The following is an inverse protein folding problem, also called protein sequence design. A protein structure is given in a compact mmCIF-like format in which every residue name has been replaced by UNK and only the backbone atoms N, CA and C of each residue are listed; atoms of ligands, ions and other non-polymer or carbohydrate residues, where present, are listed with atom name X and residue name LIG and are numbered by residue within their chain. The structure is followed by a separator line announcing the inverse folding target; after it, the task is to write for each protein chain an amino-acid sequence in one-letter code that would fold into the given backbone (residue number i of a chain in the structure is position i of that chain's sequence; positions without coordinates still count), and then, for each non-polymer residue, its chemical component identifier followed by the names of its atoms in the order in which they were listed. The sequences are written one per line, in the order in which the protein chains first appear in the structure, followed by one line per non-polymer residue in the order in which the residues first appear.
data_IF_095291452253
#
_entry.id   IF_095291452253
#
_cell.length_a   1.000
_cell.length_b   1.000
_cell.length_c   1.000
_cell.angle_alpha   90.00
_cell.angle_beta   90.00
_cell.angle_gamma   90.00
#
_symmetry.space_group_name_H-M   'P 1'
#
loop_
_entity.id
_entity.type
_entity.pdbx_description
1 polymer ?
#
# COMPACT_ATOMS: atom_id res chain seq x y z
N UNK A 1 -5.50 -3.72 23.24
CA UNK A 1 -5.00 -4.23 21.91
C UNK A 1 -5.41 -3.38 21.31
N UNK A 2 -4.13 -2.24 20.50
CA UNK A 2 -4.68 -1.78 19.54
C UNK A 2 -3.56 -2.14 18.03
N UNK A 3 -4.29 -2.94 17.39
CA UNK A 3 -3.49 -3.30 15.61
C UNK A 3 -4.04 -2.67 14.81
N UNK A 4 -3.50 -2.21 13.72
CA UNK A 4 -3.94 -1.51 12.69
C UNK A 4 -3.83 -2.80 11.34
N UNK A 5 -3.85 -4.02 11.88
CA UNK A 5 -4.05 -5.45 11.23
C UNK A 5 -5.54 -5.82 10.99
N UNK A 6 -6.47 -6.10 9.73
CA UNK A 6 -6.98 -7.14 9.83
C UNK A 6 -6.62 -8.65 9.64
N UNK A 7 -7.33 -9.39 10.48
CA UNK A 7 -7.49 -10.19 10.93
C UNK A 7 -8.38 -10.89 10.33
N UNK A 8 -9.62 -10.68 10.13
CA UNK A 8 -11.13 -11.22 9.91
C UNK A 8 -11.13 -11.16 8.44
N UNK A 9 -10.70 -9.86 7.31
CA UNK A 9 -10.89 -9.96 6.12
C UNK A 9 -12.67 -10.13 6.05
N UNK A 10 -12.77 -11.25 5.21
CA UNK A 10 -14.59 -11.38 4.69
C UNK A 10 -14.81 -12.31 5.94
N UNK A 11 -14.00 -13.25 6.85
CA UNK A 11 -14.27 -13.83 7.94
C UNK A 11 -15.32 -15.36 7.18
N UNK A 12 -16.57 -16.04 7.71
CA UNK A 12 -17.01 -16.84 6.76
C UNK A 12 -18.03 -16.88 6.21
N UNK A 13 -18.19 -15.48 5.73
CA UNK A 13 -19.51 -15.12 4.63
C UNK A 13 -18.23 -14.66 3.97
N UNK A 14 -17.88 -15.39 2.64
CA UNK A 14 -17.27 -14.25 1.29
C UNK A 14 -18.25 -13.96 0.09
N UNK A 15 -18.02 -12.81 0.07
CA UNK A 15 -18.77 -12.18 -1.45
C UNK A 15 -18.30 -12.90 -2.81
N UNK A 16 -19.65 -13.07 -3.28
CA UNK A 16 -19.79 -14.05 -4.80
C UNK A 16 -18.93 -13.71 -5.85
N UNK A 17 -17.95 -13.57 -6.25
CA UNK A 17 -17.36 -13.16 -7.25
C UNK A 17 -17.77 -12.90 -8.47
N UNK A 18 -18.77 -13.39 -8.66
CA UNK A 18 -19.42 -13.19 -10.05
C UNK A 18 -18.39 -13.48 -11.39
N UNK A 19 -16.99 -14.12 -11.18
CA UNK A 19 -16.65 -14.43 -12.64
C UNK A 19 -17.06 -14.55 -14.02
N UNK A 20 -16.47 -13.97 -14.61
CA UNK A 20 -17.00 -13.78 -16.39
C UNK A 20 -17.39 -15.29 -16.47
N UNK A 21 -18.54 -15.72 -17.56
CA UNK A 21 -19.24 -16.67 -17.95
C UNK A 21 -19.64 -17.96 -16.67
N UNK A 22 -19.67 -17.61 -15.65
CA UNK A 22 -19.35 -18.24 -14.47
C UNK A 22 -18.28 -18.58 -14.03
N UNK A 23 -17.41 -18.42 -13.84
CA UNK A 23 -16.72 -18.76 -13.69
C UNK A 23 -16.00 -19.66 -12.64
N UNK A 24 -15.49 -20.96 -11.71
CA UNK A 24 -15.19 -21.45 -10.71
C UNK A 24 -14.21 -20.89 -10.51
N UNK A 25 -13.36 -20.51 -10.70
CA UNK A 25 -11.66 -20.11 -10.58
C UNK A 25 -11.58 -19.22 -11.65
N UNK A 26 -11.13 -18.18 -10.74
CA UNK A 26 -9.99 -16.98 -11.59
C UNK A 26 -8.56 -17.44 -11.29
N UNK A 27 -7.76 -18.15 -12.71
CA UNK A 27 -6.33 -17.83 -12.60
C UNK A 27 -5.86 -16.82 -13.75
N UNK A 28 -4.82 -16.53 -12.88
CA UNK A 28 -3.74 -14.99 -12.59
C UNK A 28 -2.73 -15.51 -12.69
N UNK A 29 -1.67 -15.21 -13.79
CA UNK A 29 -0.18 -15.46 -14.30
C UNK A 29 0.35 -14.61 -14.06
N UNK A 30 1.31 -14.15 -13.26
CA UNK A 30 2.40 -13.45 -12.59
C UNK A 30 3.90 -13.44 -13.47
N UNK A 31 4.05 -13.14 -14.16
CA UNK A 31 5.77 -13.33 -15.20
C UNK A 31 6.41 -11.87 -14.50
N UNK A 32 7.44 -12.09 -13.55
CA UNK A 32 8.32 -11.16 -12.68
C UNK A 32 9.62 -10.48 -13.53
N UNK A 33 9.94 -9.46 -14.15
CA UNK A 33 10.64 -8.89 -15.17
C UNK A 33 11.51 -8.41 -14.74
N UNK A 34 12.88 -8.63 -14.25
CA UNK A 34 13.43 -8.12 -13.39
C UNK A 34 14.90 -7.70 -13.36
N UNK A 35 15.12 -8.88 -14.41
CA UNK A 35 16.66 -8.84 -14.29
C UNK A 35 17.05 -7.75 -15.53
N UNK A 36 18.44 -7.45 -14.72
CA UNK A 36 18.54 -5.86 -15.26
C UNK A 36 18.36 -4.70 -14.14
N UNK A 37 17.07 -5.11 -12.78
CA UNK A 37 16.78 -4.18 -12.41
C UNK A 37 17.12 -4.32 -10.75
N UNK A 38 18.07 -5.97 -10.47
CA UNK A 38 18.58 -6.04 -9.13
C UNK A 38 19.84 -5.56 -8.91
N UNK A 39 20.20 -6.23 -7.49
CA UNK A 39 21.30 -4.93 -6.70
C UNK A 39 22.33 -5.59 -7.83
N UNK A 40 23.07 -4.32 -7.97
CA UNK A 40 24.72 -4.43 -8.49
C UNK A 40 25.12 -3.19 -8.56
N UNK A 41 26.68 -2.93 -8.24
CA UNK A 41 27.12 -2.10 -8.06
C UNK A 41 27.16 -1.30 -9.83
N UNK A 42 26.87 -1.84 -10.63
CA UNK A 42 26.84 -1.15 -12.16
C UNK A 42 25.47 0.29 -12.02
N UNK A 43 24.80 -0.47 -10.69
CA UNK A 43 23.13 -0.01 -11.01
C UNK A 43 23.32 1.08 -9.90
N UNK A 44 24.69 1.28 -9.26
CA UNK A 44 25.19 2.29 -8.23
C UNK A 44 24.16 1.55 -6.27
N UNK A 45 24.30 0.51 -6.40
CA UNK A 45 23.90 -0.37 -4.98
C UNK A 45 25.30 -0.76 -4.40
N UNK A 46 25.25 -0.80 -2.91
CA UNK A 46 26.17 -1.01 -2.26
C UNK A 46 27.06 -2.21 -2.34
N UNK A 47 26.01 -3.75 -2.86
CA UNK A 47 26.75 -4.54 -2.90
C UNK A 47 26.14 -5.72 -4.07
N UNK A 48 26.85 -6.92 -4.19
CA UNK A 48 26.17 -7.55 -5.59
C UNK A 48 24.63 -8.56 -4.85
N UNK A 49 23.61 -8.63 -5.81
CA UNK A 49 22.39 -9.60 -5.44
C UNK A 49 22.85 -11.09 -5.03
N UNK A 50 22.09 -11.07 -3.97
CA UNK A 50 22.02 -12.55 -3.21
C UNK A 50 20.78 -13.21 -3.07
N UNK A 51 19.37 -12.56 -3.35
CA UNK A 51 18.31 -13.35 -3.17
C UNK A 51 17.94 -13.64 -4.57
N UNK A 52 17.01 -14.93 -4.75
CA UNK A 52 16.39 -15.75 -5.46
C UNK A 52 17.39 -16.22 -7.05
N UNK A 53 18.38 -16.77 -6.62
CA UNK A 53 19.26 -17.59 -8.19
C UNK A 53 19.11 -19.36 -7.55
N UNK A 54 19.87 -19.44 -8.23
CA UNK A 54 20.76 -21.02 -8.12
C UNK A 54 21.59 -21.35 -7.07
N UNK A 55 22.43 -20.20 -6.30
CA UNK A 55 23.18 -20.00 -5.47
C UNK A 55 22.02 -19.63 -4.05
N UNK A 56 21.55 -20.49 -3.72
CA UNK A 56 20.47 -20.59 -2.35
C UNK A 56 21.73 -20.35 -1.03
N UNK A 57 21.45 -19.13 -0.29
CA UNK A 57 22.08 -19.03 0.54
C UNK A 57 23.15 -18.12 0.39
N UNK A 58 23.51 -17.07 -1.05
CA UNK A 58 24.64 -16.39 -1.62
C UNK A 58 24.12 -15.00 -0.22
N UNK A 59 25.35 -14.55 -0.12
CA UNK A 59 25.84 -13.32 0.46
C UNK A 59 26.04 -12.28 -0.27
N UNK A 60 25.46 -11.29 -0.13
CA UNK A 60 25.76 -9.67 -1.00
C UNK A 60 27.10 -9.71 -1.15
N UNK A 61 28.11 -8.91 -1.71
CA UNK A 61 29.50 -8.59 -1.66
C UNK A 61 29.33 -7.28 -1.93
N UNK A 62 29.87 -6.46 -0.92
CA UNK A 62 30.17 -4.91 -0.76
C UNK A 62 30.97 -4.61 -1.73
N UNK A 63 30.70 -3.51 -2.37
CA UNK A 63 31.64 -3.33 -3.72
C UNK A 63 32.25 -3.78 -4.52
N UNK A 64 31.62 -4.85 -5.03
CA UNK A 64 31.72 -5.85 -6.05
C UNK A 64 30.45 -6.32 -6.73
N UNK A 65 31.34 -6.85 -8.27
CA UNK A 65 30.46 -7.86 -8.76
C UNK A 65 30.25 -9.16 -8.49
N UNK A 66 28.96 -9.86 -8.91
CA UNK A 66 29.49 -11.54 -8.63
C UNK A 66 28.57 -11.85 -9.74
N UNK A 67 29.86 -11.88 -10.60
CA UNK A 67 29.71 -12.64 -12.20
C UNK A 67 28.42 -14.01 -11.93
N UNK A 68 28.93 -14.79 -11.02
CA UNK A 68 27.97 -16.00 -10.91
C UNK A 68 26.61 -15.64 -11.04
N UNK A 69 26.23 -14.44 -10.16
CA UNK A 69 25.07 -14.27 -9.66
C UNK A 69 24.60 -13.14 -10.79
N UNK A 70 25.71 -12.37 -11.89
CA UNK A 70 24.83 -11.74 -12.96
C UNK A 70 24.33 -12.52 -14.32
N UNK A 71 25.23 -13.55 -14.71
CA UNK A 71 24.74 -14.64 -15.45
C UNK A 71 23.70 -15.16 -15.39
N UNK A 72 23.27 -15.91 -14.14
CA UNK A 72 22.34 -16.34 -13.76
C UNK A 72 21.07 -15.57 -13.67
N UNK A 73 20.75 -13.81 -13.44
CA UNK A 73 19.92 -13.13 -14.08
C UNK A 73 20.10 -12.91 -15.46
N UNK A 74 21.52 -12.58 -16.02
CA UNK A 74 20.82 -12.13 -17.75
C UNK A 74 20.46 -13.72 -17.97
N UNK A 75 20.60 -15.06 -17.81
CA UNK A 75 19.84 -15.90 -18.63
C UNK A 75 18.55 -16.09 -18.40
N UNK A 76 17.44 -15.26 -17.44
CA UNK A 76 16.18 -14.96 -17.61
C UNK A 76 15.75 -13.91 -18.59
N UNK A 77 16.60 -12.54 -18.58
CA UNK A 77 16.42 -12.20 -19.88
C UNK A 77 16.47 -12.23 -21.35
N UNK A 78 18.01 -13.46 -21.21
CA UNK A 78 18.02 -13.57 -22.82
C UNK A 78 17.32 -15.05 -23.57
N UNK A 79 17.04 -15.66 -22.57
CA UNK A 79 16.64 -17.10 -22.68
C UNK A 79 15.10 -17.49 -22.03
N UNK A 80 15.17 -17.14 -20.59
CA UNK A 80 13.95 -17.97 -19.82
C UNK A 80 12.82 -16.88 -20.59
N UNK A 81 12.71 -15.60 -20.50
CA UNK A 81 11.61 -14.81 -21.21
C UNK A 81 11.06 -15.65 -22.12
N UNK A 82 12.17 -15.42 -23.34
CA UNK A 82 11.50 -15.71 -24.75
C UNK A 82 11.09 -17.31 -24.37
N UNK A 83 11.39 -18.55 -23.94
CA UNK A 83 11.01 -19.60 -23.47
C UNK A 83 9.36 -19.65 -22.86
N UNK A 84 9.33 -18.66 -22.10
CA UNK A 84 7.99 -18.16 -21.20
C UNK A 84 7.02 -17.96 -22.41
N UNK A 85 7.22 -16.63 -23.32
CA UNK A 85 6.66 -16.38 -23.96
C UNK A 85 6.24 -16.83 -25.26
N UNK A 86 6.88 -17.71 -25.25
CA UNK A 86 6.23 -18.86 -26.18
C UNK A 86 5.87 -19.70 -25.86
N UNK A 87 5.73 -20.34 -24.81
CA UNK A 87 4.84 -21.39 -24.03
C UNK A 87 3.05 -20.52 -23.60
N UNK A 88 3.43 -19.50 -23.55
CA UNK A 88 1.90 -18.28 -23.22
C UNK A 88 1.30 -17.76 -24.55
N UNK A 89 2.07 -17.84 -25.63
CA UNK A 89 1.45 -16.71 -26.88
C UNK A 89 1.05 -18.48 -27.75
N UNK A 90 1.89 -19.16 -27.57
CA UNK A 90 1.13 -20.87 -28.36
C UNK A 90 -0.30 -20.94 -27.92
N UNK A 91 -0.12 -20.87 -26.50
CA UNK A 91 -1.62 -21.15 -25.73
C UNK A 91 -2.78 -19.84 -25.34
N UNK A 92 -2.45 -18.87 -26.32
CA UNK A 92 -2.82 -18.00 -25.72
C UNK A 92 -3.51 -17.20 -24.14
N UNK A 93 -2.43 -17.70 -23.20
CA UNK A 93 -2.65 -17.61 -21.87
C UNK A 93 -2.27 -15.80 -21.90
N UNK A 94 -3.05 -15.31 -21.36
CA UNK A 94 -3.40 -13.75 -21.09
C UNK A 94 -1.78 -13.66 -19.47
N UNK A 95 -1.22 -12.67 -19.46
CA UNK A 95 -0.21 -12.69 -18.23
C UNK A 95 -0.40 -11.58 -17.98
N UNK A 96 0.42 -10.86 -16.77
CA UNK A 96 0.35 -9.71 -16.30
C UNK A 96 2.27 -9.91 -15.59
N UNK A 97 2.70 -9.04 -16.40
CA UNK A 97 4.52 -8.44 -16.00
C UNK A 97 4.25 -7.83 -14.87
N UNK A 98 5.00 -8.53 -13.87
CA UNK A 98 5.50 -7.35 -13.05
C UNK A 98 7.20 -6.80 -13.10
N UNK A 99 6.87 -5.83 -13.85
CA UNK A 99 7.84 -5.23 -14.64
C UNK A 99 9.18 -4.08 -13.80
N UNK A 100 10.06 -4.57 -13.32
CA UNK A 100 10.80 -3.71 -12.76
C UNK A 100 10.91 -2.66 -13.24
N UNK A 101 11.27 -1.15 -14.02
CA UNK A 101 11.05 -0.01 -14.17
C UNK A 101 12.82 -0.14 -14.99
N UNK A 102 13.04 -0.15 -14.38
CA UNK A 102 15.00 -0.21 -15.02
C UNK A 102 15.29 -1.23 -15.65
N UNK A 103 14.99 -2.65 -15.46
CA UNK A 103 14.94 -3.87 -16.23
C UNK A 103 13.97 -3.48 -17.55
N UNK A 104 12.84 -3.37 -17.52
CA UNK A 104 11.74 -3.00 -19.13
C UNK A 104 12.86 -1.81 -19.87
N UNK A 105 13.60 -0.86 -19.10
CA UNK A 105 14.21 -0.22 -19.99
C UNK A 105 15.28 -0.15 -20.20
N UNK A 106 16.12 -1.14 -19.89
CA UNK A 106 17.13 -2.24 -20.62
C UNK A 106 16.86 -2.74 -21.35
N UNK A 107 15.87 -3.61 -21.81
CA UNK A 107 15.51 -4.60 -22.57
C UNK A 107 13.99 -4.20 -23.35
N UNK A 108 14.51 -2.89 -24.80
CA UNK A 108 13.12 -2.61 -25.15
C UNK A 108 12.49 -3.98 -25.96
N UNK A 109 13.35 -4.70 -26.32
CA UNK A 109 12.75 -6.08 -27.12
C UNK A 109 11.80 -7.41 -26.47
N UNK A 110 12.11 -7.48 -25.32
CA UNK A 110 11.33 -7.60 -24.17
C UNK A 110 9.48 -7.27 -24.23
N UNK A 111 9.90 -5.95 -23.77
CA UNK A 111 8.67 -4.75 -23.88
C UNK A 111 8.18 -4.60 -24.95
N UNK A 112 8.42 -4.69 -26.16
CA UNK A 112 7.63 -5.08 -27.37
C UNK A 112 7.16 -6.16 -27.59
N UNK A 113 7.70 -6.89 -27.25
CA UNK A 113 7.44 -8.68 -26.93
C UNK A 113 5.66 -9.32 -26.17
N UNK A 114 5.95 -8.54 -24.69
CA UNK A 114 5.04 -8.36 -24.27
C UNK A 114 3.63 -7.48 -24.90
N UNK A 115 3.91 -6.63 -25.13
CA UNK A 115 2.82 -5.26 -25.80
C UNK A 115 2.30 -6.12 -27.03
N UNK A 116 2.95 -7.50 -28.12
CA UNK A 116 2.51 -7.93 -29.06
C UNK A 116 1.52 -9.28 -28.41
N UNK A 117 1.80 -9.15 -27.41
CA UNK A 117 1.18 -10.76 -26.22
C UNK A 117 0.14 -9.96 -25.92
N UNK A 118 -0.12 -8.59 -26.45
CA UNK A 118 -1.33 -7.63 -25.38
C UNK A 118 -1.11 -8.52 -24.09
N UNK A 119 -0.05 -8.51 -23.41
CA UNK A 119 0.01 -8.71 -21.83
C UNK A 119 0.06 -7.46 -21.09
N UNK A 120 -0.55 -7.79 -19.64
CA UNK A 120 -0.79 -6.50 -18.99
C UNK A 120 0.75 -5.91 -18.50
N UNK A 121 1.20 -5.10 -18.21
CA UNK A 121 2.87 -4.21 -18.04
C UNK A 121 2.45 -3.51 -16.72
N UNK A 122 2.63 -3.98 -15.43
CA UNK A 122 2.30 -3.66 -14.03
C UNK A 122 3.70 -3.57 -13.47
N UNK A 123 3.98 -2.23 -12.85
CA UNK A 123 4.93 -1.84 -12.36
C UNK A 123 5.32 -2.47 -10.87
N UNK A 124 6.21 -2.99 -11.01
CA UNK A 124 7.69 -4.06 -9.93
C UNK A 124 8.36 -3.37 -9.28
N UNK A 125 8.04 -1.45 -9.47
CA UNK A 125 9.26 -1.15 -8.72
C UNK A 125 10.42 -0.18 -9.38
N UNK A 126 10.92 0.67 -9.16
CA UNK A 126 12.22 1.02 -9.68
C UNK A 126 12.93 0.50 -10.10
N UNK A 127 13.21 -0.15 -8.98
CA UNK A 127 14.82 -1.56 -8.83
C UNK A 127 13.95 -2.52 -8.25
N UNK A 128 14.61 -3.60 -8.23
CA UNK A 128 14.34 -4.74 -7.36
C UNK A 128 15.38 -4.55 -6.08
N UNK A 129 15.08 -4.27 -5.12
CA UNK A 129 15.72 -4.07 -3.63
C UNK A 129 14.83 -4.42 -2.63
N UNK A 130 15.47 -4.46 -1.71
CA UNK A 130 14.64 -4.00 -0.30
C UNK A 130 14.15 -2.96 0.24
N UNK A 131 12.44 -2.72 0.43
CA UNK A 131 12.08 -1.56 0.67
C UNK A 131 12.41 -1.45 2.18
N UNK A 132 12.24 -2.06 2.89
CA UNK A 132 11.55 -2.46 4.20
C UNK A 132 12.16 -1.31 5.15
N UNK A 133 13.05 -0.76 4.99
CA UNK A 133 13.85 0.07 6.03
C UNK A 133 13.96 1.69 5.26
N UNK A 134 13.22 1.69 3.95
CA UNK A 134 13.43 2.90 2.97
C UNK A 134 12.99 4.08 3.68
N UNK A 135 12.96 5.37 3.97
CA UNK A 135 12.20 6.74 4.16
C UNK A 135 10.92 6.51 3.13
N UNK A 136 10.28 7.18 3.95
CA UNK A 136 8.55 7.31 3.25
C UNK A 136 9.08 8.11 1.85
N UNK A 137 9.81 9.37 1.97
CA UNK A 137 9.77 9.85 0.78
C UNK A 137 10.98 9.71 0.22
N UNK A 138 11.78 8.55 0.12
CA UNK A 138 12.19 8.18 -1.25
C UNK A 138 12.22 7.51 -1.81
N UNK A 139 10.84 6.54 -0.85
CA UNK A 139 10.50 5.55 -1.34
C UNK A 139 8.98 5.95 -2.47
N UNK A 140 8.54 7.02 -2.01
CA UNK A 140 7.85 8.20 -2.56
C UNK A 140 8.60 8.33 -3.76
N UNK A 141 9.72 8.95 -3.98
CA UNK A 141 10.49 9.37 -5.08
C UNK A 141 10.68 8.52 -5.90
N UNK A 142 11.23 7.26 -5.76
CA UNK A 142 11.19 6.11 -6.44
C UNK A 142 9.84 5.55 -6.78
N UNK A 143 8.75 5.27 -6.25
CA UNK A 143 7.56 5.12 -7.03
C UNK A 143 7.61 6.19 -7.91
N UNK A 144 7.79 7.29 -8.14
CA UNK A 144 7.41 8.63 -8.83
C UNK A 144 7.83 8.35 -9.57
N UNK A 145 9.66 7.88 -9.74
CA UNK A 145 10.31 7.35 -10.80
C UNK A 145 10.17 6.43 -11.64
N UNK A 146 9.87 5.32 -10.98
CA UNK A 146 9.54 3.98 -11.70
C UNK A 146 8.09 4.10 -12.72
N UNK A 147 6.94 5.45 -11.91
CA UNK A 147 5.63 5.36 -12.88
C UNK A 147 6.61 6.45 -14.50
N UNK A 148 7.15 7.08 -14.15
CA UNK A 148 7.77 7.85 -15.09
C UNK A 148 8.63 6.82 -16.12
N UNK A 149 9.16 6.58 -15.58
CA UNK A 149 10.09 5.21 -16.69
C UNK A 149 9.38 4.19 -17.21
N UNK A 150 8.75 3.92 -16.67
CA UNK A 150 7.32 2.50 -16.89
C UNK A 150 6.30 3.36 -18.18
N UNK A 151 6.32 4.76 -17.85
CA UNK A 151 5.41 5.13 -19.04
C UNK A 151 6.31 5.10 -19.61
N UNK A 152 7.57 5.88 -19.94
CA UNK A 152 8.53 5.94 -21.20
C UNK A 152 8.65 4.71 -21.87
N UNK A 153 9.12 3.80 -21.52
CA UNK A 153 9.48 2.51 -21.96
C UNK A 153 7.82 1.84 -22.44
N UNK A 154 6.97 1.68 -21.96
CA UNK A 154 6.09 0.98 -22.11
C UNK A 154 4.79 2.15 -23.25
N UNK A 155 4.90 3.07 -22.94
CA UNK A 155 4.33 3.54 -23.85
C UNK A 155 2.43 4.32 -23.06
N UNK A 156 2.64 3.27 -22.26
CA UNK A 156 1.32 3.72 -20.68
C UNK A 156 1.63 3.68 -19.61
N UNK A 157 0.88 4.61 -18.39
CA UNK A 157 0.98 4.34 -17.20
C UNK A 157 0.70 3.21 -16.63
N UNK A 158 1.46 2.69 -15.72
CA UNK A 158 0.93 1.15 -14.93
C UNK A 158 0.02 1.53 -14.26
N UNK A 159 -1.11 0.49 -14.13
CA UNK A 159 -2.91 0.76 -13.69
C UNK A 159 -2.38 -0.15 -12.29
N UNK A 160 -1.29 -1.41 -12.19
CA UNK A 160 -0.83 -2.09 -10.76
C UNK A 160 0.54 -1.98 -10.17
N UNK A 161 0.38 -1.82 -9.65
CA UNK A 161 1.25 -1.74 -8.27
C UNK A 161 2.12 -3.39 -7.44
N UNK A 162 3.00 -3.89 -7.47
CA UNK A 162 3.49 -4.62 -6.53
C UNK A 162 5.17 -4.24 -6.24
N UNK A 163 5.68 -4.29 -5.07
CA UNK A 163 6.97 -3.79 -4.59
C UNK A 163 7.59 -5.43 -4.43
N UNK A 164 6.77 -6.14 -3.68
CA UNK A 164 7.03 -7.28 -2.95
C UNK A 164 8.08 -7.28 -1.69
N UNK A 165 9.54 -6.61 -1.82
CA UNK A 165 9.83 -6.42 -0.16
C UNK A 165 9.67 -4.96 -0.11
N UNK A 166 8.23 -4.92 0.64
CA UNK A 166 7.90 -3.74 0.72
C UNK A 166 8.31 -3.14 1.89
N UNK A 167 8.19 -1.72 2.18
CA UNK A 167 7.95 -1.26 3.69
C UNK A 167 6.92 -0.84 3.94
N UNK A 168 6.68 -0.70 5.44
CA UNK A 168 5.30 -0.25 5.77
C UNK A 168 4.49 0.67 5.45
N UNK A 169 5.35 2.07 4.50
CA UNK A 169 4.47 2.61 3.52
C UNK A 169 4.39 2.74 1.95
N UNK A 170 4.13 1.54 1.44
CA UNK A 170 4.17 1.16 0.64
C UNK A 170 2.59 1.13 -0.27
N UNK A 171 1.87 0.58 0.30
CA UNK A 171 0.58 0.48 0.06
C UNK A 171 -0.30 1.58 0.18
N UNK A 172 -0.13 2.91 1.62
CA UNK A 172 -0.40 4.07 1.36
C UNK A 172 0.40 5.17 0.22
N UNK A 173 1.73 5.02 -0.45
CA UNK A 173 2.00 5.59 -1.28
C UNK A 173 1.58 4.80 -2.45
N UNK A 174 0.94 3.60 -2.76
CA UNK A 174 0.07 3.65 -3.67
C UNK A 174 -1.12 3.77 -3.51
N UNK A 175 -2.07 4.39 -2.84
CA UNK A 175 -2.95 4.25 -2.55
C UNK A 175 -3.11 6.12 -3.29
N UNK A 176 -1.97 6.56 -2.81
CA UNK A 176 -1.94 7.96 -2.71
C UNK A 176 -1.56 8.59 -4.75
N UNK A 177 -1.29 7.64 -5.33
CA UNK A 177 -0.96 7.47 -6.63
C UNK A 177 -2.11 7.23 -7.53
N UNK A 178 -3.25 6.34 -6.67
CA UNK A 178 -4.72 6.00 -7.77
C UNK A 178 -4.39 4.81 -8.77
N UNK A 179 -3.61 4.09 -8.00
CA UNK A 179 -3.23 2.69 -9.17
C UNK A 179 -5.31 2.12 -9.24
N UNK A 180 -5.20 1.15 -9.86
CA UNK A 180 -6.47 0.67 -10.01
C UNK A 180 -6.64 -0.71 -9.42
N UNK A 181 -4.96 -0.96 -9.12
CA UNK A 181 -5.01 -2.37 -7.75
C UNK A 181 -3.38 -1.85 -6.95
N UNK A 182 -3.31 -2.46 -5.69
CA UNK A 182 -2.38 -2.67 -5.05
C UNK A 182 -1.95 -4.34 -5.41
N UNK A 183 -1.14 -4.77 -4.99
CA UNK A 183 -0.76 -6.54 -4.87
C UNK A 183 0.42 -6.88 -3.80
N UNK A 184 0.66 -5.85 -2.75
CA UNK A 184 1.68 -6.08 -1.65
C UNK A 184 0.75 -6.41 -0.22
N UNK A 185 -0.11 -7.78 -0.95
CA UNK A 185 -0.51 -8.75 0.23
C UNK A 185 -0.95 -9.79 -0.19
N UNK A 186 -0.73 -10.48 0.68
CA UNK A 186 -0.63 -12.16 0.97
C UNK A 186 -1.98 -12.80 1.56
N UNK A 187 -3.03 -12.11 1.65
CA UNK A 187 -3.52 -12.53 2.83
C UNK A 187 -5.47 -13.03 2.86
N UNK A 188 -5.68 -12.79 1.61
CA UNK A 188 -6.64 -13.81 0.78
C UNK A 188 -6.97 -13.93 -0.35
N UNK A 189 -7.86 -14.75 -0.59
CA UNK A 189 -8.01 -15.49 -1.92
C UNK A 189 -8.67 -14.67 -2.79
N UNK A 190 -9.41 -13.46 -2.03
CA UNK A 190 -10.20 -12.36 -3.66
C UNK A 190 -9.55 -11.11 -3.05
N UNK A 191 -9.79 -10.52 -4.33
CA UNK A 191 -9.41 -8.98 -4.68
C UNK A 191 -10.72 -8.44 -3.10
N UNK A 192 -9.85 -7.44 -2.30
CA UNK A 192 -10.41 -6.66 -1.96
C UNK A 192 -10.06 -5.14 -1.23
N UNK A 193 -11.18 -4.12 -0.63
CA UNK A 193 -10.77 -3.17 -0.60
C UNK A 193 -10.07 -2.46 0.50
N UNK A 194 -8.98 -1.90 0.36
CA UNK A 194 -7.65 -1.52 1.31
C UNK A 194 -8.44 0.25 1.52
N UNK A 195 -9.19 0.59 2.66
CA UNK A 195 -9.04 1.84 2.91
C UNK A 195 -7.95 2.36 3.57
N UNK A 196 -7.38 3.52 3.09
CA UNK A 196 -6.61 4.24 3.97
C UNK A 196 -6.23 5.23 4.30
N UNK A 197 -5.27 6.45 4.99
CA UNK A 197 -5.19 8.12 4.91
C UNK A 197 -5.63 8.39 3.29
N UNK A 198 -5.07 7.58 2.98
CA UNK A 198 -4.73 8.89 1.24
C UNK A 198 -5.91 8.25 0.42
N UNK A 199 -6.93 7.48 0.43
CA UNK A 199 -8.42 7.40 -0.02
C UNK A 199 -8.37 5.44 -0.09
N UNK A 200 -9.11 5.33 -0.80
CA UNK A 200 -9.67 3.59 -0.76
C UNK A 200 -8.62 3.15 -2.45
N UNK A 201 -8.23 1.89 -2.14
CA UNK A 201 -7.88 1.49 -2.90
C UNK A 201 -8.04 -0.03 -3.22
N UNK A 202 -7.67 -0.87 -4.81
CA UNK A 202 -8.09 -2.49 -4.57
C UNK A 202 -7.35 -3.05 -4.18
N UNK A 203 -7.13 -4.00 -3.23
CA UNK A 203 -5.98 -5.06 -3.21
C UNK A 203 -6.37 -6.46 -4.14
N UNK A 204 -5.40 -6.65 -4.82
CA UNK A 204 -6.02 -8.10 -5.78
C UNK A 204 -5.04 -8.85 -4.87
N UNK A 205 -4.54 -9.75 -4.57
CA UNK A 205 -3.84 -10.49 -3.51
C UNK A 205 -2.93 -10.90 -3.82
N UNK A 206 -1.69 -11.24 -3.89
CA UNK A 206 -0.38 -11.99 -4.60
C UNK A 206 -0.41 -13.17 -3.68
N UNK A 207 1.04 -13.90 -4.38
CA UNK A 207 1.25 -15.46 -3.71
C UNK A 207 3.04 -15.40 -3.55
N UNK A 208 3.45 -16.40 -2.15
CA UNK A 208 4.50 -16.45 -2.01
C UNK A 208 4.66 -17.97 -2.06
N UNK A 209 3.68 -19.08 -2.38
CA UNK A 209 3.91 -20.18 -2.13
C UNK A 209 3.60 -20.96 -3.35
N UNK A 210 2.63 -20.33 -3.87
CA UNK A 210 2.34 -20.29 -5.33
C UNK A 210 2.90 -20.20 -6.67
N UNK A 211 4.37 -19.94 -6.40
CA UNK A 211 4.64 -19.07 -6.89
C UNK A 211 6.65 -20.21 -7.11
N UNK A 212 7.39 -19.78 -8.43
CA UNK A 212 8.21 -20.52 -8.59
C UNK A 212 9.78 -19.81 -7.41
N UNK A 213 9.74 -18.33 -7.48
CA UNK A 213 10.92 -17.99 -6.10
C UNK A 213 11.17 -19.27 -5.32
N UNK A 214 10.08 -20.53 -5.55
CA UNK A 214 10.29 -21.25 -3.86
C UNK A 214 11.90 -22.51 -4.47
N UNK A 215 11.50 -22.40 -5.48
CA UNK A 215 12.75 -22.98 -6.27
C UNK A 215 13.89 -22.83 -5.61
N UNK A 216 14.36 -21.46 -5.57
CA UNK A 216 15.54 -20.26 -4.73
C UNK A 216 15.04 -20.53 -3.08
N UNK A 217 14.50 -21.35 -2.50
CA UNK A 217 14.57 -20.29 -1.26
C UNK A 217 14.77 -22.33 -0.50
N UNK A 218 15.06 -21.75 1.04
CA UNK A 218 15.50 -22.90 1.93
C UNK A 218 14.35 -24.29 1.79
N UNK A 219 13.35 -23.69 1.74
CA UNK A 219 12.33 -24.79 2.15
C UNK A 219 11.67 -25.47 0.79
N UNK A 220 12.58 -24.99 -0.60
CA UNK A 220 11.95 -25.00 -1.68
C UNK A 220 11.93 -26.23 -2.66
N UNK A 221 10.59 -26.22 -3.76
CA UNK A 221 10.92 -26.92 -4.72
C UNK A 221 12.11 -27.55 -5.52
N UNK A 222 11.90 -29.16 -5.07
CA UNK A 222 13.26 -29.64 -5.34
C UNK A 222 13.49 -30.07 -6.98
N UNK A 223 12.11 -30.02 -7.32
CA UNK A 223 11.93 -30.57 -8.72
C UNK A 223 10.74 -29.69 -9.34
N UNK A 224 10.24 -30.37 -10.78
CA UNK A 224 9.63 -29.53 -11.49
C UNK A 224 8.48 -30.18 -11.01
N UNK A 225 8.72 -31.39 -10.47
CA UNK A 225 7.39 -32.39 -9.91
C UNK A 225 6.34 -31.93 -8.44
N UNK A 226 6.69 -31.31 -7.33
CA UNK A 226 6.64 -30.64 -6.63
C UNK A 226 5.88 -29.38 -6.99
N UNK A 227 6.67 -28.48 -7.99
CA UNK A 227 5.52 -27.32 -8.01
C UNK A 227 4.32 -27.12 -8.94
N UNK A 228 4.48 -28.23 -9.78
CA UNK A 228 3.29 -28.88 -10.78
C UNK A 228 2.21 -29.24 -9.90
N UNK A 229 2.60 -30.41 -8.84
CA UNK A 229 1.80 -30.47 -7.76
C UNK A 229 0.73 -29.82 -6.58
N UNK A 230 2.16 -28.72 -6.76
CA UNK A 230 1.63 -28.04 -5.32
C UNK A 230 0.51 -26.95 -6.18
N UNK A 231 0.70 -26.37 -7.44
CA UNK A 231 0.12 -25.79 -8.39
C UNK A 231 -1.07 -26.31 -8.55
N UNK A 232 -1.43 -27.55 -8.50
CA UNK A 232 -2.65 -28.42 -9.65
C UNK A 232 -3.79 -29.05 -7.98
N UNK A 233 -2.79 -29.04 -6.81
CA UNK A 233 -3.77 -28.83 -5.54
C UNK A 233 -3.82 -27.90 -5.13
N UNK A 234 -3.24 -26.80 -5.42
CA UNK A 234 -4.38 -25.69 -4.50
C UNK A 234 -5.24 -25.45 -6.23
N UNK A 235 -4.99 -25.31 -7.31
CA UNK A 235 -6.20 -24.84 -8.25
C UNK A 235 -7.13 -25.80 -8.05
N UNK A 236 -7.43 -27.51 -7.44
CA UNK A 236 -7.99 -28.26 -7.22
C UNK A 236 -8.95 -28.01 -6.55
N UNK A 237 -8.44 -27.67 -4.99
CA UNK A 237 -9.19 -26.85 -3.80
C UNK A 237 -9.93 -25.94 -4.44
N UNK A 238 -9.28 -25.09 -4.85
CA UNK A 238 -10.41 -23.33 -4.83
C UNK A 238 -11.37 -23.97 -5.90
N UNK A 239 -11.16 -24.42 -6.82
CA UNK A 239 -11.87 -25.07 -7.93
C UNK A 239 -13.21 -26.09 -7.30
N UNK A 240 -12.60 -26.55 -6.68
CA UNK A 240 -13.78 -27.49 -5.65
C UNK A 240 -14.45 -26.29 -5.11
N UNK A 241 -14.21 -25.71 -4.53
CA UNK A 241 -14.82 -24.44 -3.53
C UNK A 241 -15.52 -23.21 -4.00
N UNK A 242 -15.11 -23.42 -5.67
CA UNK A 242 -15.89 -22.61 -6.98
C UNK A 242 -17.00 -23.23 -7.21
N UNK A 243 -17.56 -23.93 -6.94
CA UNK A 243 -18.93 -24.48 -6.98
C UNK A 243 -20.11 -24.04 -5.98
N UNK A 244 -19.32 -23.32 -5.10
CA UNK A 244 -20.15 -22.53 -4.20
C UNK A 244 -19.96 -20.99 -3.69
N UNK A 245 -18.79 -20.93 -3.63
CA UNK A 245 -17.65 -19.63 -3.51
C UNK A 245 -16.36 -18.86 -4.29
N UNK A 246 -16.83 -18.98 -5.40
CA UNK A 246 -15.56 -19.24 -6.69
C UNK A 246 -14.53 -17.89 -5.83
N UNK A 247 -13.04 -17.85 -6.43
CA UNK A 247 -11.97 -17.58 -5.81
C UNK A 247 -10.97 -17.15 -6.99
N UNK A 248 -9.57 -16.61 -6.78
CA UNK A 248 -8.46 -16.63 -7.39
C UNK A 248 -7.82 -17.17 -7.11
N UNK A 249 -6.63 -17.60 -8.04
CA UNK A 249 -5.55 -18.00 -7.63
C UNK A 249 -4.38 -17.03 -8.63
N UNK A 250 -3.11 -16.77 -7.85
CA UNK A 250 -2.03 -16.09 -8.56
C UNK A 250 -1.45 -17.03 -8.43
N UNK A 251 -0.32 -17.00 -9.87
CA UNK A 251 0.82 -18.06 -10.19
C UNK A 251 1.93 -16.74 -10.08
N UNK A 252 2.92 -16.78 -9.42
CA UNK A 252 3.79 -16.42 -9.80
C UNK A 252 5.13 -17.02 -10.18
N UNK A 253 5.63 -16.42 -10.97
CA UNK A 253 6.81 -16.69 -12.34
C UNK A 253 7.76 -15.85 -12.46
N UNK A 254 9.04 -16.46 -12.35
CA UNK A 254 10.44 -15.56 -12.67
C UNK A 254 11.34 -16.20 -13.83
N UNK A 255 11.79 -15.35 -14.70
CA UNK A 255 12.60 -15.58 -16.14
C UNK A 255 13.64 -16.36 -15.75
N UNK A 256 14.52 -16.02 -15.18
CA UNK A 256 15.40 -16.90 -14.59
C UNK A 256 15.33 -18.12 -13.59
N UNK A 257 13.86 -18.14 -13.39
CA UNK A 257 13.76 -19.39 -12.27
C UNK A 257 12.97 -20.58 -13.61
N UNK A 258 11.71 -20.39 -13.53
CA UNK A 258 11.06 -21.70 -14.04
C UNK A 258 11.07 -21.22 -15.65
N UNK A 259 12.10 -20.23 -15.95
CA UNK A 259 12.27 -20.62 -17.49
C UNK A 259 13.50 -21.44 -17.85
N UNK A 260 13.95 -21.99 -16.51
CA UNK A 260 15.19 -23.37 -16.90
C UNK A 260 14.50 -24.48 -17.05
N UNK A 261 14.85 -25.12 -18.17
CA UNK A 261 14.05 -26.55 -19.18
C UNK A 261 13.89 -27.06 -17.69
N UNK A 262 14.38 -27.60 -17.30
CA UNK A 262 14.26 -28.08 -16.04
C UNK A 262 12.91 -28.14 -15.40
N UNK A 263 12.89 -26.95 -14.99
CA UNK A 263 11.72 -26.60 -14.79
C UNK A 263 10.17 -26.43 -15.03
N UNK A 264 10.41 -25.75 -16.39
CA UNK A 264 9.61 -25.04 -17.15
C UNK A 264 8.23 -26.45 -17.67
N UNK A 265 8.70 -27.19 -17.75
CA UNK A 265 7.56 -28.84 -18.13
C UNK A 265 6.71 -28.91 -17.01
N UNK A 266 7.16 -28.49 -15.31
CA UNK A 266 5.88 -28.25 -14.56
C UNK A 266 4.79 -27.19 -14.62
N UNK A 267 5.61 -26.11 -15.64
CA UNK A 267 4.48 -25.30 -16.04
C UNK A 267 3.50 -25.31 -16.80
N UNK A 268 4.09 -26.52 -18.17
CA UNK A 268 3.52 -26.55 -19.03
C UNK A 268 2.19 -27.74 -18.72
N UNK A 269 2.36 -28.71 -18.10
CA UNK A 269 1.70 -29.42 -17.42
C UNK A 269 0.92 -29.04 -16.51
N UNK A 270 0.82 -27.84 -16.00
CA UNK A 270 -0.18 -27.05 -14.71
C UNK A 270 -1.13 -25.89 -15.86
N UNK A 271 -0.70 -25.83 -17.17
CA UNK A 271 -1.29 -25.10 -18.22
C UNK A 271 -2.49 -25.96 -18.93
N UNK A 272 -2.03 -27.36 -18.65
CA UNK A 272 -2.60 -28.26 -19.58
C UNK A 272 -3.47 -28.85 -18.99
N UNK A 273 -3.55 -29.15 -17.38
CA UNK A 273 -4.45 -29.33 -16.48
C UNK A 273 -5.43 -28.28 -16.04
N UNK A 274 -5.00 -26.87 -16.27
CA UNK A 274 -6.19 -26.02 -16.10
C UNK A 274 -6.52 -25.87 -17.05
N UNK A 275 -6.39 -26.39 -18.59
CA UNK A 275 -6.93 -26.21 -19.98
C UNK A 275 -7.80 -27.38 -20.03
N UNK A 276 -7.79 -28.39 -19.32
CA UNK A 276 -8.81 -29.88 -19.14
C UNK A 276 -10.18 -29.54 -18.55
N UNK A 277 -10.16 -28.18 -17.55
CA UNK A 277 -11.04 -27.87 -16.96
C UNK A 277 -12.06 -27.30 -17.40
N UNK A 278 -13.47 -26.91 -17.62
CA UNK A 278 -14.49 -26.22 -18.20
C UNK A 278 -14.52 -24.83 -16.79
N UNK A 279 -14.96 -23.64 -17.06
CA UNK A 279 -15.44 -22.99 -16.05
C UNK A 279 -14.12 -22.12 -15.18
N UNK A 280 -12.86 -22.14 -16.14
CA UNK A 280 -11.99 -21.06 -15.63
C UNK A 280 -11.98 -19.84 -16.35
N UNK A 281 -11.83 -19.16 -15.43
CA UNK A 281 -11.32 -17.62 -16.38
C UNK A 281 -9.90 -17.36 -15.94
N UNK A 282 -8.86 -17.58 -16.96
CA UNK A 282 -7.35 -16.80 -17.47
C UNK A 282 -7.62 -15.60 -17.42
N UNK A 283 -6.74 -14.93 -16.86
CA UNK A 283 -7.28 -13.39 -16.67
C UNK A 283 -5.94 -12.79 -16.32
N UNK A 284 -6.28 -11.38 -16.96
CA UNK A 284 -4.71 -10.05 -16.65
C UNK A 284 -5.47 -9.83 -15.10
N UNK A 285 -4.32 -9.57 -14.55
CA UNK A 285 -4.70 -8.77 -12.92
C UNK A 285 -5.36 -7.94 -13.06
N UNK A 286 -5.37 -6.60 -14.27
CA UNK A 286 -6.07 -5.19 -14.48
C UNK A 286 -7.31 -5.90 -14.62
N UNK A 287 -7.98 -7.06 -14.86
CA UNK A 287 -9.43 -7.49 -15.52
C UNK A 287 -10.03 -7.83 -14.13
N UNK A 288 -9.21 -8.59 -13.53
CA UNK A 288 -9.76 -9.19 -12.26
C UNK A 288 -10.03 -7.76 -11.54
N UNK A 289 -9.34 -6.55 -11.51
CA UNK A 289 -9.19 -5.61 -10.76
C UNK A 289 -10.57 -4.63 -11.37
N UNK A 290 -10.77 -4.71 -12.29
CA UNK A 290 -12.04 -3.86 -13.48
C UNK A 290 -13.22 -4.61 -12.85
N UNK A 291 -13.57 -5.88 -13.32
CA UNK A 291 -14.28 -7.02 -13.04
C UNK A 291 -14.87 -6.49 -11.40
N UNK A 292 -14.11 -6.33 -10.18
CA UNK A 292 -14.37 -6.58 -8.70
C UNK A 292 -14.60 -5.27 -8.65
N UNK A 293 -14.11 -3.83 -9.53
CA UNK A 293 -14.65 -2.65 -8.88
C UNK A 293 -16.00 -2.55 -9.70
N UNK A 294 -16.53 -3.11 -10.54
CA UNK A 294 -17.37 -3.28 -11.40
C UNK A 294 -18.84 -3.88 -10.22
N UNK A 295 -18.38 -5.10 -9.67
CA UNK A 295 -19.18 -6.39 -9.28
C UNK A 295 -19.69 -5.61 -7.54
N UNK A 296 -18.31 -5.41 -7.14
CA UNK A 296 -18.10 -5.15 -5.80
C UNK A 296 -17.43 -3.68 -5.48
N UNK A 297 -18.11 -2.53 -5.92
CA UNK A 297 -17.16 -1.51 -5.60
C UNK A 297 -17.63 -1.27 -4.02
N UNK A 298 -16.57 -0.01 -3.79
CA UNK A 298 -15.87 0.53 -2.84
C UNK A 298 -16.85 0.44 -1.82
N UNK A 299 -17.42 -0.24 -0.30
CA UNK A 299 -18.29 0.70 0.18
C UNK A 299 -18.20 1.86 0.83
N UNK A 300 -18.87 2.42 0.73
CA UNK A 300 -18.89 3.71 1.57
C UNK A 300 -18.52 3.40 2.98
N UNK A 301 -17.16 3.99 3.69
CA UNK A 301 -17.31 3.80 4.99
C UNK A 301 -18.58 3.89 5.72
N UNK A 302 -18.85 2.85 6.73
CA UNK A 302 -20.40 3.29 7.79
C UNK A 302 -19.60 2.66 8.97
N UNK A 303 -19.11 3.68 9.62
CA UNK A 303 -18.58 3.68 10.75
C UNK A 303 -19.69 2.75 12.10
N UNK A 304 -21.26 2.83 11.39
CA UNK A 304 -22.20 2.34 12.01
C UNK A 304 -22.10 0.62 12.04
N UNK A 305 -21.70 0.37 11.19
CA UNK A 305 -21.60 -0.99 10.72
C UNK A 305 -20.27 -1.63 11.15
N UNK A 306 -18.85 -0.72 11.71
CA UNK A 306 -18.27 -1.17 11.74
C UNK A 306 -17.72 -2.44 13.48
N UNK A 307 -16.75 -3.71 13.82
CA UNK A 307 -16.42 -4.07 14.60
C UNK A 307 -15.72 -2.76 15.55
N UNK A 308 -15.26 -2.68 16.64
CA UNK A 308 -14.74 -1.87 17.55
C UNK A 308 -13.23 -2.16 16.86
N UNK A 309 -12.23 -2.75 16.31
CA UNK A 309 -11.42 -2.85 16.15
C UNK A 309 -10.77 -2.08 14.49
N UNK A 310 -11.96 -2.45 13.30
CA UNK A 310 -12.04 -1.48 12.46
C UNK A 310 -12.49 -0.49 12.43
N UNK A 311 -13.04 -0.25 13.53
CA UNK A 311 -13.58 1.43 13.73
C UNK A 311 -12.34 2.41 14.00
N UNK A 312 -11.40 1.75 15.30
CA UNK A 312 -10.34 1.87 16.00
C UNK A 312 -9.32 2.26 14.70
N UNK A 313 -8.89 0.96 13.76
CA UNK A 313 -7.83 1.09 12.92
C UNK A 313 -8.46 2.50 11.76
N UNK A 314 -9.85 3.01 11.88
CA UNK A 314 -9.81 4.19 10.61
C UNK A 314 -10.48 4.83 11.30
N UNK A 315 -10.32 4.89 12.84
CA UNK A 315 -10.77 6.42 13.17
C UNK A 315 -9.92 6.89 14.27
N UNK A 316 -9.39 5.76 15.40
CA UNK A 316 -8.77 6.08 16.53
C UNK A 316 -7.61 6.98 16.28
N UNK A 317 -7.26 7.40 14.83
CA UNK A 317 -6.03 8.90 15.14
C UNK A 317 -6.45 10.12 14.39
N UNK A 318 -7.90 10.39 14.70
CA UNK A 318 -8.82 11.61 14.49
C UNK A 318 -8.26 12.65 15.11
N UNK A 319 -7.93 12.40 16.44
CA UNK A 319 -7.46 13.30 17.49
C UNK A 319 -6.06 12.80 18.05
N UNK A 320 -5.01 12.56 16.91
CA UNK A 320 -3.73 12.54 17.11
C UNK A 320 -3.53 10.75 17.72
N UNK A 321 -3.18 11.02 18.78
CA UNK A 321 -2.39 9.56 19.71
C UNK A 321 -3.39 8.82 21.00
N UNK A 322 -5.05 9.65 20.65
CA UNK A 322 -5.78 9.30 21.53
C UNK A 322 -7.10 8.48 21.26
N UNK A 323 -6.72 7.19 20.59
CA UNK A 323 -8.02 6.50 20.22
C UNK A 323 -8.85 6.26 21.56
N UNK A 324 -8.53 6.53 22.35
CA UNK A 324 -9.65 6.41 23.47
C UNK A 324 -11.11 7.50 22.94
N UNK A 325 -10.61 8.43 22.42
CA UNK A 325 -12.24 9.05 21.83
C UNK A 325 -12.45 8.37 21.22
N UNK A 326 -12.31 7.40 20.11
CA UNK A 326 -12.93 7.28 19.09
C UNK A 326 -13.63 5.72 19.69
N UNK A 327 -13.06 5.09 20.80
CA UNK A 327 -13.13 3.78 21.86
C UNK A 327 -14.61 4.04 22.44
N UNK A 328 -14.38 5.34 22.62
CA UNK A 328 -15.62 5.57 23.75
C UNK A 328 -16.64 6.28 22.95
N UNK A 329 -16.97 7.01 21.68
CA UNK A 329 -18.09 6.97 20.92
C UNK A 329 -18.26 5.62 20.22
N UNK A 330 -17.33 5.05 19.52
CA UNK A 330 -17.79 3.28 19.30
C UNK A 330 -18.72 2.76 20.44
N UNK A 331 -18.24 2.86 21.30
CA UNK A 331 -19.49 1.89 22.94
C UNK A 331 -20.46 2.42 23.28
N UNK A 332 -20.39 4.21 23.08
CA UNK A 332 -22.04 5.06 22.84
C UNK A 332 -22.33 4.64 22.23
N UNK A 333 -22.45 4.07 20.82
CA UNK A 333 -23.55 3.10 19.90
C UNK A 333 -23.73 4.10 18.83
N UNK A 334 -23.22 3.64 17.60
CA UNK A 334 -22.90 4.49 16.66
C UNK A 334 -24.54 3.67 15.67
N UNK A 335 -24.90 5.19 15.32
CA UNK A 335 -26.30 4.42 13.91
C UNK A 335 -25.93 5.08 12.66
N UNK A 336 -26.75 4.40 11.55
CA UNK A 336 -26.37 5.41 10.49
C UNK A 336 -26.44 7.09 10.20
N UNK A 337 -27.05 7.80 11.18
CA UNK A 337 -26.23 9.27 11.60
C UNK A 337 -25.38 9.40 11.47
N UNK A 338 -24.00 8.50 12.34
CA UNK A 338 -22.46 8.64 12.32
C UNK A 338 -22.16 7.78 11.04
N UNK A 339 -22.44 7.33 9.89
CA UNK A 339 -21.61 7.28 8.66
C UNK A 339 -21.48 8.51 7.83
N UNK A 340 -21.85 10.02 8.30
CA UNK A 340 -21.20 10.90 7.40
C UNK A 340 -20.10 11.45 8.15
N UNK A 341 -19.28 12.39 7.54
CA UNK A 341 -18.35 13.08 7.86
C UNK A 341 -19.15 14.29 9.97
N UNK A 342 -20.62 14.63 9.55
CA UNK A 342 -20.59 15.87 9.92
C UNK A 342 -21.51 14.72 11.72
N UNK A 343 -22.24 13.43 11.39
CA UNK A 343 -22.21 12.68 12.31
C UNK A 343 -21.17 12.24 13.00
N UNK A 344 -20.17 11.76 12.50
CA UNK A 344 -18.96 11.37 13.55
C UNK A 344 -18.45 11.93 14.27
N UNK A 345 -17.93 13.33 13.69
CA UNK A 345 -17.67 14.59 14.80
C UNK A 345 -18.43 14.84 15.65
N UNK A 346 -19.56 14.97 15.15
CA UNK A 346 -20.22 15.12 16.59
C UNK A 346 -20.43 14.44 17.58
N UNK A 347 -20.41 12.96 17.38
CA UNK A 347 -20.34 11.99 18.30
C UNK A 347 -18.87 11.74 18.60
N UNK A 348 -17.60 11.96 18.22
CA UNK A 348 -16.61 12.02 18.52
C UNK A 348 -16.31 13.37 19.20
N UNK A 349 -16.81 14.13 18.99
CA UNK A 349 -16.60 15.49 20.20
C UNK A 349 -17.35 15.62 20.76
N UNK A 350 -18.42 14.93 21.18
CA UNK A 350 -19.55 14.22 22.44
C UNK A 350 -18.60 13.63 23.34
N UNK A 351 -17.91 12.94 22.92
CA UNK A 351 -16.82 11.67 23.34
C UNK A 351 -16.13 12.19 23.92
N UNK A 352 -14.71 13.61 23.48
CA UNK A 352 -14.23 14.06 24.26
C UNK A 352 -14.59 14.76 25.02
N UNK A 353 -15.60 15.75 25.19
CA UNK A 353 -16.05 16.71 25.73
C UNK A 353 -16.88 16.02 26.87
N UNK A 354 -17.20 14.92 26.95
CA UNK A 354 -17.39 14.22 28.40
C UNK A 354 -16.38 13.66 28.75
N UNK A 355 -14.93 13.25 28.64
CA UNK A 355 -13.58 12.89 28.98
C UNK A 355 -13.57 14.71 30.58
N UNK A 356 -13.00 13.90 31.65
CA UNK A 356 -12.58 14.76 32.76
C UNK A 356 -11.59 16.06 32.19
N UNK A 357 -11.75 17.31 32.68
CA UNK A 357 -11.13 18.01 32.25
C UNK A 357 -9.63 17.68 32.54
N UNK A 358 -8.23 17.47 33.48
CA UNK A 358 -7.62 16.88 33.26
C UNK A 358 -7.46 16.01 31.99
N UNK A 359 -8.06 15.17 31.28
CA UNK A 359 -7.78 14.82 30.05
C UNK A 359 -7.87 15.03 28.89
N UNK A 360 -8.79 16.11 28.98
CA UNK A 360 -8.93 16.99 27.86
C UNK A 360 -7.38 17.94 28.10
N UNK A 361 -7.06 18.41 29.12
CA UNK A 361 -6.01 19.07 28.86
C UNK A 361 -4.70 17.77 28.49
N UNK A 362 -4.61 16.88 28.96
CA UNK A 362 -3.80 16.40 28.41
C UNK A 362 -3.92 15.48 27.08
N UNK A 363 -4.71 15.68 26.68
CA UNK A 363 -5.05 16.07 24.80
C UNK A 363 -4.33 16.99 24.41
N UNK A 364 -4.40 18.19 24.58
CA UNK A 364 -3.88 19.55 24.31
C UNK A 364 -2.68 19.54 24.11
N UNK A 365 -1.93 18.91 26.06
CA UNK A 365 -0.15 18.90 26.02
C UNK A 365 0.07 18.05 25.02
N UNK A 366 -0.56 17.03 24.62
CA UNK A 366 0.13 15.76 23.25
C UNK A 366 -0.04 16.23 21.95
N UNK A 367 -0.81 17.43 21.83
CA UNK A 367 -0.66 18.20 20.52
C UNK A 367 0.70 18.32 20.20
N UNK A 368 1.15 18.02 18.63
CA UNK A 368 2.40 19.17 18.42
C UNK A 368 2.14 20.29 18.44
N UNK A 369 3.46 21.17 18.58
CA UNK A 369 3.71 22.54 18.29
C UNK A 369 3.82 22.38 16.96
N UNK A 370 2.87 23.86 16.39
CA UNK A 370 3.58 24.66 14.80
C UNK A 370 4.75 25.01 14.86
N UNK A 371 5.71 24.58 13.86
CA UNK A 371 6.98 24.86 13.74
C UNK A 371 7.84 24.28 15.16
N UNK A 372 7.31 23.72 15.77
CA UNK A 372 8.32 22.90 17.09
C UNK A 372 8.95 22.36 16.37
N UNK A 373 9.90 22.01 17.73
CA UNK A 373 11.05 20.82 17.62
C UNK A 373 11.09 19.54 16.86
N UNK A 374 9.75 18.81 17.03
CA UNK A 374 9.16 17.72 16.52
C UNK A 374 9.05 17.55 14.84
N UNK A 375 8.24 18.93 14.46
CA UNK A 375 8.41 19.51 13.28
C UNK A 375 9.88 19.87 12.55
N UNK A 376 10.82 20.07 13.45
CA UNK A 376 12.28 20.42 12.81
C UNK A 376 12.93 19.04 12.76
N UNK A 377 12.57 18.09 13.67
CA UNK A 377 13.56 16.87 13.64
C UNK A 377 12.27 15.68 12.71
N UNK A 378 11.20 16.25 11.79
CA UNK A 378 10.79 15.02 11.26
C UNK A 378 10.16 14.12 11.70
N UNK A 379 9.79 14.54 13.29
CA UNK A 379 8.96 13.41 13.71
C UNK A 379 7.93 13.39 14.05
N UNK A 380 6.78 14.18 13.48
CA UNK A 380 5.50 14.34 13.40
C UNK A 380 4.57 13.61 12.35
N UNK A 381 3.11 13.66 13.10
CA UNK A 381 2.41 12.18 12.27
C UNK A 381 2.35 12.89 11.18
N UNK A 382 1.87 11.78 10.28
CA UNK A 382 2.22 12.27 8.87
C UNK A 382 1.25 13.29 8.97
N UNK A 383 -0.34 13.34 9.61
CA UNK A 383 -1.54 13.92 9.26
C UNK A 383 -0.86 15.82 9.74
N UNK A 384 -0.36 15.79 10.88
CA UNK A 384 0.50 16.91 11.36
C UNK A 384 1.26 17.26 10.39
N UNK A 385 2.58 16.50 9.84
CA UNK A 385 3.19 16.66 8.77
C UNK A 385 2.62 17.46 7.77
N UNK A 386 1.33 16.93 7.03
CA UNK A 386 0.80 17.22 6.10
C UNK A 386 0.03 18.50 6.09
N UNK A 387 -0.59 18.60 7.54
CA UNK A 387 -0.98 19.98 7.85
C UNK A 387 -0.23 21.28 8.20
N UNK A 388 0.33 21.23 8.56
CA UNK A 388 2.18 21.93 8.93
C UNK A 388 2.63 22.67 7.34
N UNK A 389 2.83 21.46 6.32
CA UNK A 389 3.01 21.39 5.07
C UNK A 389 2.65 22.53 4.11
N UNK A 390 0.90 22.12 4.42
CA UNK A 390 0.11 23.19 3.65
C UNK A 390 0.10 24.74 3.93
N UNK A 391 0.39 24.85 5.25
CA UNK A 391 0.17 26.33 5.43
C UNK A 391 1.88 27.00 5.58
N UNK A 392 2.63 26.10 4.67
CA UNK A 392 3.99 26.76 4.36
C UNK A 392 4.94 26.79 5.65
N UNK A 393 4.22 26.12 6.32
CA UNK A 393 5.56 26.01 7.75
C UNK A 393 6.53 25.18 7.94
N UNK A 394 6.78 24.27 6.31
CA UNK A 394 8.16 23.38 6.27
C UNK A 394 9.06 24.31 5.54
N UNK A 395 8.97 25.66 5.54
CA UNK A 395 9.92 26.72 4.48
C UNK A 395 9.83 27.77 5.28
N UNK A 396 10.25 28.44 6.51
CA UNK A 396 10.42 28.88 7.56
C UNK A 396 11.87 29.91 6.94
N UNK A 397 12.02 31.21 7.17
CA UNK A 397 13.64 31.49 6.92
C UNK A 397 13.52 31.33 8.90
N UNK A 398 15.21 31.64 9.27
CA UNK A 398 15.41 31.85 10.32
C UNK A 398 15.03 33.32 11.68
N UNK A 399 14.47 33.77 10.80
CA UNK A 399 13.95 34.76 11.67
C UNK A 399 12.64 34.47 12.23
N UNK A 400 11.51 34.14 10.84
CA UNK A 400 10.17 33.76 11.32
C UNK A 400 10.31 32.38 12.34
N UNK A 401 11.19 31.58 12.46
CA UNK A 401 11.08 30.23 12.94
C UNK A 401 11.53 30.82 14.34
N UNK A 402 12.49 31.50 14.38
CA UNK A 402 12.98 32.30 15.82
C UNK A 402 11.61 33.13 16.65
N UNK A 403 10.50 33.66 15.86
CA UNK A 403 9.19 34.45 15.84
C UNK A 403 8.58 33.34 16.78
N UNK A 404 8.46 31.91 15.76
CA UNK A 404 7.74 30.96 16.43
C UNK A 404 7.98 30.42 17.58
N UNK A 405 8.93 30.05 17.48
CA UNK A 405 10.20 29.48 18.99
C UNK A 405 9.37 30.74 20.22
N UNK A 406 9.75 31.98 20.22
CA UNK A 406 9.51 32.74 21.03
C UNK A 406 7.83 32.63 21.22
N UNK A 407 6.95 32.97 20.51
CA UNK A 407 5.62 32.61 20.42
C UNK A 407 5.43 31.52 21.19
N UNK A 408 5.91 30.54 20.86
CA UNK A 408 5.30 28.88 21.32
C UNK A 408 5.68 28.41 23.13
N UNK A 409 6.81 29.58 23.39
CA UNK A 409 7.50 29.29 24.90
C UNK A 409 6.61 30.38 25.92
N UNK A 410 6.18 31.85 24.68
CA UNK A 410 5.81 32.87 25.58
C UNK A 410 3.72 32.20 26.19
N UNK A 411 3.54 31.06 25.26
CA UNK A 411 2.72 30.65 25.24
C UNK A 411 2.37 29.55 26.41
N UNK A 412 3.16 28.82 26.45
CA UNK A 412 3.61 27.52 27.09
C UNK A 412 3.80 28.35 28.32
N UNK A 413 4.35 29.56 29.01
CA UNK A 413 4.75 29.76 30.05
C UNK A 413 3.23 30.31 30.72
N UNK A 414 2.41 31.34 29.54
CA UNK A 414 1.64 31.56 30.37
C UNK A 414 0.26 30.66 30.65
N UNK A 415 -0.29 29.58 29.70
CA UNK A 415 -0.98 28.59 29.71
C UNK A 415 -0.83 27.50 30.33
N UNK A 416 0.45 26.68 30.27
CA UNK A 416 1.01 25.18 30.16
C UNK A 416 -0.07 24.38 29.21
N UNK A 417 0.07 24.63 28.01
CA UNK A 417 -0.22 24.10 27.08
C UNK A 417 0.17 24.49 25.74
N UNK A 418 0.41 23.90 24.88
CA UNK A 418 0.53 24.35 23.25
C UNK A 418 -0.18 24.93 22.64
N UNK A 419 0.02 25.61 21.66
CA UNK A 419 -0.66 26.39 20.84
C UNK A 419 -1.28 25.46 19.77
N UNK A 420 -2.51 25.64 19.55
CA UNK A 420 -3.70 24.52 18.77
C UNK A 420 -4.23 25.64 17.54
N UNK A 421 -4.09 25.33 16.53
CA UNK A 421 -4.78 26.06 15.10
C UNK A 421 -5.17 25.13 14.39
N UNK A 422 -6.41 25.27 14.13
CA UNK A 422 -6.84 24.53 12.59
C UNK A 422 -5.96 24.81 11.43
N UNK A 423 -4.96 24.45 10.79
CA UNK A 423 -4.49 25.42 9.50
C UNK A 423 -4.50 25.17 8.25
N UNK A 424 -5.51 23.98 7.97
CA UNK A 424 -5.71 24.00 6.36
C UNK A 424 -6.42 25.37 5.97
N UNK A 425 -5.89 25.91 4.88
CA UNK A 425 -6.75 27.09 4.27
C UNK A 425 -5.94 28.71 5.26
N UNK A 426 -4.96 28.30 6.08
CA UNK A 426 -4.59 29.63 6.90
C UNK A 426 -3.52 29.96 5.94
N UNK A 427 -3.26 31.03 5.99
CA UNK A 427 -1.38 31.49 5.71
C UNK A 427 -0.90 31.67 7.03
N UNK A 428 0.76 32.05 6.78
CA UNK A 428 1.43 32.39 8.05
C UNK A 428 0.91 33.59 8.73
N UNK A 429 0.64 34.71 8.12
CA UNK A 429 0.55 35.68 8.57
C UNK A 429 -0.31 35.60 9.48
N UNK A 430 -1.54 34.65 9.09
CA UNK A 430 -2.81 34.64 10.21
C UNK A 430 -2.50 33.63 11.21
N UNK A 431 -1.41 32.88 11.27
CA UNK A 431 -1.27 31.99 12.58
C UNK A 431 -0.47 33.02 13.45
N UNK A 432 0.37 33.71 12.90
CA UNK A 432 0.80 34.48 13.93
C UNK A 432 0.22 35.68 14.71
N UNK A 433 -0.27 36.20 13.99
CA UNK A 433 -1.89 37.17 14.25
C UNK A 433 -2.48 36.55 15.64
N UNK A 434 -3.39 34.98 15.04
CA UNK A 434 -3.51 34.30 16.18
C UNK A 434 -2.67 34.31 17.26
N UNK A 435 -1.74 33.61 17.00
CA UNK A 435 -0.88 33.59 18.05
C UNK A 435 -0.98 34.87 19.25
N UNK A 436 -0.83 36.14 18.92
CA UNK A 436 -0.39 37.44 19.19
C UNK A 436 -1.93 37.87 19.93
N UNK A 437 -3.30 37.63 19.39
CA UNK A 437 -4.71 37.85 19.81
C UNK A 437 -4.71 36.61 21.26
N UNK A 438 -4.48 35.61 20.63
CA UNK A 438 -4.17 34.30 22.23
C UNK A 438 -3.93 34.69 22.96
N UNK A 439 -2.33 35.01 23.39
CA UNK A 439 -1.80 35.67 23.85
C UNK A 439 -2.38 36.20 25.53
N UNK A 440 -3.24 37.16 24.48
CA UNK A 440 -4.14 38.47 25.76
C UNK A 440 -5.74 37.52 26.35
N UNK A 441 -5.60 35.92 26.06
CA UNK A 441 -7.01 35.56 26.41
C UNK A 441 -6.20 35.22 27.77
N UNK A 442 -7.72 34.56 28.87
CA UNK A 442 -6.97 33.86 30.43
C UNK A 442 -7.20 32.83 30.22
N UNK A 443 -6.71 31.85 30.79
CA UNK A 443 -6.22 30.38 31.05
C UNK A 443 -7.35 29.69 30.71
N UNK A 444 -8.71 30.03 31.06
CA UNK A 444 -9.71 28.99 30.72
C UNK A 444 -10.76 29.31 29.74
N UNK A 445 -10.51 30.34 28.85
CA UNK A 445 -10.63 30.94 27.67
C UNK A 445 -9.97 30.11 26.43
N UNK A 446 -8.40 30.06 26.96
CA UNK A 446 -7.85 29.53 26.24
C UNK A 446 -8.09 27.91 26.00
N UNK A 447 -7.95 27.61 27.15
CA UNK A 447 -8.46 26.08 27.18
C UNK A 447 -9.72 25.45 26.13
N UNK A 448 -10.43 26.46 26.16
CA UNK A 448 -11.09 26.24 25.95
C UNK A 448 -11.40 26.26 23.55
N UNK A 449 -10.75 27.56 23.40
CA UNK A 449 -10.06 27.47 22.15
C UNK A 449 -9.30 26.60 21.69
N UNK A 450 -8.52 26.01 22.66
CA UNK A 450 -7.43 24.95 22.05
C UNK A 450 -8.45 23.86 21.95
N UNK A 451 -9.66 23.16 22.80
CA UNK A 451 -10.43 22.21 22.41
C UNK A 451 -11.40 22.45 21.23
N UNK A 452 -11.78 23.85 20.76
CA UNK A 452 -12.14 24.36 19.46
C UNK A 452 -11.51 24.09 18.62
N UNK A 453 -10.16 24.34 18.70
CA UNK A 453 -9.00 24.35 17.45
C UNK A 453 -8.84 22.76 16.85
N UNK A 454 -8.92 22.02 18.17
CA UNK A 454 -8.27 20.27 18.17
C UNK A 454 -9.90 20.04 17.44
N UNK A 455 -11.18 19.82 17.69
CA UNK A 455 -12.42 19.69 17.30
C UNK A 455 -12.39 20.04 16.04
N UNK A 456 -12.13 21.29 15.19
CA UNK A 456 -11.67 21.45 14.24
C UNK A 456 -10.62 20.40 12.84
N UNK A 457 -9.71 20.32 13.78
CA UNK A 457 -8.55 19.52 12.79
C UNK A 457 -9.59 18.44 12.92
N UNK A 458 -9.65 17.68 13.65
CA UNK A 458 -10.97 16.48 13.75
C UNK A 458 -11.72 16.13 12.60
N UNK A 459 -12.73 17.37 12.69
CA UNK A 459 -13.59 17.48 11.41
C UNK A 459 -12.66 18.04 9.82
N UNK A 460 -11.61 18.46 9.80
CA UNK A 460 -11.03 18.61 8.41
C UNK A 460 -10.46 16.87 8.43
N UNK A 461 -10.14 16.23 9.28
CA UNK A 461 -9.23 14.69 8.65
C UNK A 461 -10.80 13.72 8.65
N UNK A 462 -11.92 14.14 8.98
CA UNK A 462 -12.93 13.57 9.02
C UNK A 462 -13.68 13.73 7.39
N UNK A 463 -13.71 15.07 7.27
CA UNK A 463 -14.09 15.37 5.83
C UNK A 463 -13.60 14.57 4.75
N UNK A 464 -11.74 14.21 4.83
CA UNK A 464 -11.21 13.97 3.79
C UNK A 464 -11.48 12.23 3.69
N UNK A 465 -12.23 11.99 5.08
CA UNK A 465 -12.30 10.37 4.83
C UNK A 465 -13.43 9.82 4.66
N UNK A 466 -14.69 10.47 4.89
CA UNK A 466 -16.30 10.70 5.02
C UNK A 466 -17.24 11.34 4.10
N UNK A 467 -18.08 10.88 3.61
CA UNK A 467 -19.23 11.75 3.01
C UNK A 467 -19.40 12.75 3.59
N UNK A 468 -19.83 13.74 3.38
CA UNK A 468 -21.03 14.47 3.94
C UNK A 468 -22.39 14.29 4.27
N UNK A 469 -22.91 15.16 5.20
CA UNK A 469 -24.53 15.00 5.62
C UNK A 469 -25.55 14.75 3.99
N UNK A 470 -26.35 14.16 3.80
CA UNK A 470 -26.89 14.57 2.46
C UNK A 470 -28.17 15.65 2.80
#
# INVERSE_FOLDING_TARGET
MHTSRDLIGYGRDVPQADWPGGARIAVQIVLNYEEGGENCILHGDAASEAFLSEIVGAAPWPGQRHMNMESLYEYGARAGFWRLWRLFTQRAVPVTVFGVATALARNPDAVAAMREAAWEIASHGLKWIDYRDMPRAEEAAQMDAAIRLHEEVTGERPLGWYTGRSSVNTLELGLERGFAYLADSYADDLPYWLYGRAGTGLVVPYTLDANDMRFATAQGFNTGEHFFAYLRDSFDALYAEGATAPKMMSVGLHCRLVGRPGRIAALARFLDHVAAHDGVWLARRIDIARHWAARHPAEALRPSSMSAAQFLTRFGDIFEDTPEIALRAWQAGLTAREDSAEGLHAALVGALRGLPAERQRALIRAHPELAGRLAQAGQLTQASTAEQGSAGLGALSAEELARFERLNAAYRARFDLPFVMAIKGSGREAILAAFEARLRNDPEQEFQEALRQIERIAWLRLKDRLPSAG
#
